data_IF_924565671775
#
_entry.id   IF_924565671775
#
_cell.length_a   1.000
_cell.length_b   1.000
_cell.length_c   1.000
_cell.angle_alpha   90.00
_cell.angle_beta   90.00
_cell.angle_gamma   90.00
#
_symmetry.space_group_name_H-M   'P 1'
#
loop_
_entity.id
_entity.type
_entity.pdbx_description
1 polymer ?
#
# COMPACT_ATOMS: atom_id res chain seq x y z
N UNK A 1 -41.22 -40.20 -26.71
CA UNK A 1 -40.24 -39.11 -25.90
C UNK A 1 -39.27 -39.72 -25.13
N UNK A 2 -37.91 -39.28 -24.92
CA UNK A 2 -36.79 -39.81 -24.25
C UNK A 2 -36.27 -39.19 -23.25
N UNK A 3 -36.27 -39.54 -22.14
CA UNK A 3 -35.89 -38.35 -20.60
C UNK A 3 -34.57 -37.79 -21.00
N UNK A 4 -34.54 -36.32 -21.18
CA UNK A 4 -33.45 -35.63 -21.10
C UNK A 4 -32.54 -35.29 -19.71
N UNK A 5 -31.61 -36.27 -19.25
CA UNK A 5 -30.55 -35.92 -18.55
C UNK A 5 -30.37 -34.38 -17.94
N UNK A 6 -30.29 -34.12 -16.94
CA UNK A 6 -29.77 -32.65 -16.59
C UNK A 6 -28.24 -33.11 -16.15
N UNK A 7 -27.80 -32.35 -17.05
CA UNK A 7 -26.22 -32.47 -16.76
C UNK A 7 -25.68 -31.43 -15.33
N UNK A 8 -24.48 -31.95 -14.78
CA UNK A 8 -24.49 -31.97 -13.52
C UNK A 8 -24.06 -30.46 -12.78
N UNK A 9 -24.05 -30.28 -11.84
CA UNK A 9 -24.26 -28.69 -11.02
C UNK A 9 -22.56 -28.55 -10.91
N UNK A 10 -21.92 -27.59 -11.84
CA UNK A 10 -20.62 -26.91 -11.39
C UNK A 10 -20.97 -26.83 -10.11
N UNK A 11 -19.84 -27.23 -9.26
CA UNK A 11 -18.98 -26.60 -8.29
C UNK A 11 -18.79 -25.49 -8.54
N UNK A 12 -19.61 -24.31 -7.51
CA UNK A 12 -18.79 -23.32 -7.28
C UNK A 12 -18.21 -23.15 -6.53
N UNK A 13 -16.83 -23.00 -7.27
CA UNK A 13 -15.47 -22.40 -6.40
C UNK A 13 -15.69 -21.78 -5.55
N UNK A 14 -15.88 -22.17 -3.95
CA UNK A 14 -16.18 -20.94 -2.91
C UNK A 14 -14.85 -20.38 -2.64
N UNK A 15 -14.60 -18.95 -3.33
CA UNK A 15 -13.55 -18.13 -3.27
C UNK A 15 -13.23 -17.79 -1.41
N UNK A 16 -12.60 -18.19 -0.79
CA UNK A 16 -12.42 -18.39 0.63
C UNK A 16 -11.06 -18.07 0.76
N UNK A 17 -10.72 -16.81 -0.26
CA UNK A 17 -9.25 -16.31 -0.05
C UNK A 17 -9.29 -16.00 1.44
N UNK A 18 -8.29 -17.12 1.96
CA UNK A 18 -7.27 -16.74 3.63
C UNK A 18 -7.10 -14.97 3.86
N UNK A 19 -8.29 -14.44 3.82
CA UNK A 19 -7.74 -12.63 3.98
C UNK A 19 -7.20 -12.62 5.61
N UNK A 20 -5.66 -12.69 5.19
CA UNK A 20 -5.27 -12.01 6.49
C UNK A 20 -5.34 -10.87 7.29
N UNK A 21 -5.79 -11.13 8.56
CA UNK A 21 -6.25 -9.56 9.47
C UNK A 21 -5.60 -8.30 9.28
N UNK A 22 -5.96 -6.99 8.65
CA UNK A 22 -5.36 -6.18 8.77
C UNK A 22 -4.56 -5.73 9.79
N UNK A 23 -4.72 -5.77 11.07
CA UNK A 23 -3.65 -5.48 11.74
C UNK A 23 -2.07 -6.32 11.17
N UNK A 24 -2.29 -7.28 11.44
CA UNK A 24 -1.00 -8.39 10.46
C UNK A 24 -0.68 -8.09 9.75
N UNK A 25 -1.43 -7.65 8.67
CA UNK A 25 -0.81 -7.01 7.38
C UNK A 25 0.07 -6.14 7.15
N UNK A 26 -0.39 -4.55 8.20
CA UNK A 26 0.29 -3.86 8.69
C UNK A 26 1.50 -3.97 9.86
N UNK A 27 1.70 -4.91 10.01
CA UNK A 27 3.00 -4.96 10.66
C UNK A 27 3.84 -5.86 9.84
N UNK A 28 3.61 -6.71 8.74
CA UNK A 28 4.45 -7.55 7.78
C UNK A 28 5.49 -6.56 7.23
N UNK A 29 5.15 -5.32 6.76
CA UNK A 29 6.46 -4.00 6.50
C UNK A 29 7.34 -3.73 7.26
N UNK A 30 7.28 -3.79 8.62
CA UNK A 30 8.44 -3.98 9.59
C UNK A 30 9.33 -5.00 9.82
N UNK A 31 8.78 -6.16 9.41
CA UNK A 31 9.36 -7.14 10.09
C UNK A 31 10.28 -7.39 8.53
N UNK A 32 9.81 -7.40 7.46
CA UNK A 32 10.55 -7.21 6.25
C UNK A 32 11.85 -5.94 6.51
N UNK A 33 11.31 -4.99 6.56
CA UNK A 33 12.24 -3.57 6.94
C UNK A 33 13.43 -4.31 8.19
N UNK A 34 13.42 -4.91 9.01
CA UNK A 34 14.10 -5.70 10.09
C UNK A 34 14.84 -6.97 9.41
N UNK A 35 14.25 -7.67 8.80
CA UNK A 35 14.81 -8.68 7.56
C UNK A 35 15.71 -8.24 7.20
N UNK A 36 15.56 -7.63 5.92
CA UNK A 36 16.52 -6.71 5.22
C UNK A 36 17.49 -6.03 6.10
N UNK A 37 17.84 -5.09 6.97
CA UNK A 37 18.47 -4.92 7.63
C UNK A 37 19.53 -6.00 8.36
N UNK A 38 18.95 -6.97 8.84
CA UNK A 38 20.06 -8.20 9.39
C UNK A 38 20.16 -9.03 8.15
N UNK A 39 20.21 -9.02 6.92
CA UNK A 39 20.14 -9.62 5.59
C UNK A 39 22.06 -8.60 5.19
N UNK A 40 21.43 -7.43 5.08
CA UNK A 40 22.55 -6.30 4.89
C UNK A 40 23.87 -6.35 5.87
N UNK A 41 23.28 -6.82 7.13
CA UNK A 41 24.74 -7.02 8.17
C UNK A 41 24.87 -8.49 8.27
N UNK A 42 24.75 -9.33 6.52
CA UNK A 42 25.19 -10.95 7.25
C UNK A 42 24.61 -11.83 7.95
N UNK A 43 23.58 -11.40 8.56
CA UNK A 43 22.78 -12.46 9.39
C UNK A 43 21.99 -13.35 8.65
N UNK A 44 22.57 -14.66 8.54
CA UNK A 44 21.43 -15.70 7.36
C UNK A 44 20.35 -16.12 8.12
N UNK A 45 20.06 -15.97 9.67
CA UNK A 45 19.01 -16.90 10.22
C UNK A 45 18.11 -15.48 11.39
N UNK A 46 16.96 -15.51 11.28
CA UNK A 46 16.15 -14.45 12.23
C UNK A 46 15.45 -15.58 13.31
N UNK A 47 15.26 -15.19 14.18
CA UNK A 47 14.11 -15.86 15.32
C UNK A 47 12.86 -14.28 15.30
N UNK A 48 12.00 -15.35 15.84
CA UNK A 48 10.37 -14.60 16.16
C UNK A 48 10.98 -13.46 17.32
N UNK A 49 11.15 -14.06 18.37
CA UNK A 49 12.03 -12.85 19.08
C UNK A 49 13.09 -11.70 18.69
N UNK A 50 13.87 -12.48 18.36
CA UNK A 50 15.03 -10.79 17.45
C UNK A 50 13.75 -10.06 16.71
N UNK A 51 12.78 -10.47 16.03
CA UNK A 51 11.77 -9.74 15.03
C UNK A 51 10.99 -9.25 15.92
N UNK A 52 10.71 -9.85 17.52
CA UNK A 52 9.58 -8.79 17.56
C UNK A 52 10.22 -7.71 18.71
N UNK A 53 12.05 -8.02 18.84
CA UNK A 53 12.44 -7.10 20.15
C UNK A 53 12.80 -6.28 19.16
N UNK A 54 12.85 -6.15 17.92
CA UNK A 54 13.82 -5.35 16.74
C UNK A 54 12.76 -4.07 16.29
N UNK A 55 11.61 -4.91 16.39
CA UNK A 55 10.03 -4.61 15.72
C UNK A 55 9.28 -3.79 16.93
N UNK A 56 9.65 -4.00 18.07
CA UNK A 56 8.62 -3.33 19.17
C UNK A 56 7.28 -4.28 19.70
N UNK A 57 7.19 -5.61 19.09
CA UNK A 57 5.65 -6.34 19.18
C UNK A 57 6.03 -7.60 19.92
N UNK A 58 5.00 -8.34 20.21
CA UNK A 58 4.81 -9.78 21.26
C UNK A 58 5.48 -10.74 20.31
N UNK A 59 6.37 -11.33 20.27
CA UNK A 59 6.87 -12.92 19.90
C UNK A 59 6.06 -13.72 19.01
N UNK A 60 4.99 -14.04 19.88
CA UNK A 60 4.37 -14.76 19.27
C UNK A 60 3.18 -14.13 18.40
N UNK A 61 2.90 -13.40 19.08
CA UNK A 61 2.32 -12.24 17.60
C UNK A 61 2.72 -12.43 16.42
N UNK A 62 4.31 -12.23 15.97
CA UNK A 62 4.97 -12.66 15.35
C UNK A 62 4.62 -13.56 14.24
N UNK A 63 5.30 -14.59 15.46
CA UNK A 63 4.64 -16.07 14.92
C UNK A 63 3.59 -16.25 14.41
N UNK A 64 2.30 -15.47 14.63
CA UNK A 64 1.49 -15.77 14.46
C UNK A 64 1.25 -15.33 12.93
N UNK A 65 1.54 -14.10 12.63
CA UNK A 65 1.52 -12.67 11.46
C UNK A 65 2.26 -13.96 10.51
N UNK A 66 3.24 -14.20 10.53
CA UNK A 66 3.98 -14.85 9.74
C UNK A 66 3.52 -16.59 9.57
N UNK A 67 2.71 -17.17 9.95
CA UNK A 67 1.93 -18.26 9.55
C UNK A 67 1.27 -18.07 8.48
N UNK A 68 0.61 -16.49 8.50
CA UNK A 68 -0.48 -16.42 7.16
C UNK A 68 0.50 -16.74 5.88
N UNK A 69 1.66 -16.11 6.05
CA UNK A 69 2.37 -15.76 4.62
C UNK A 69 2.99 -17.39 4.05
N UNK A 70 2.54 -18.55 5.35
CA UNK A 70 3.10 -19.97 4.53
C UNK A 70 4.49 -19.65 5.56
N UNK A 71 4.86 -18.98 6.01
CA UNK A 71 6.63 -18.92 6.45
C UNK A 71 6.46 -19.57 7.66
N UNK A 72 6.97 -21.17 7.52
CA UNK A 72 7.38 -21.41 8.89
C UNK A 72 9.37 -21.56 8.87
N UNK A 73 9.18 -21.56 10.30
CA UNK A 73 10.58 -21.56 11.03
C UNK A 73 10.81 -22.97 11.35
N UNK A 74 12.30 -23.08 11.48
CA UNK A 74 12.93 -24.14 11.82
C UNK A 74 13.02 -23.75 13.63
N UNK A 75 12.38 -24.52 14.45
CA UNK A 75 12.76 -24.79 15.77
C UNK A 75 14.19 -24.81 16.31
N UNK A 76 14.31 -23.98 17.25
CA UNK A 76 15.77 -23.49 17.43
C UNK A 76 16.50 -22.73 16.22
N UNK A 77 16.24 -22.32 15.21
CA UNK A 77 16.75 -21.73 14.09
C UNK A 77 16.50 -20.50 13.87
N UNK A 78 15.00 -20.74 13.86
CA UNK A 78 14.35 -19.66 13.38
C UNK A 78 14.06 -19.22 11.57
N UNK A 79 14.08 -18.43 11.05
CA UNK A 79 13.78 -18.32 9.79
C UNK A 79 15.18 -17.67 9.08
N UNK A 80 15.21 -18.54 7.93
CA UNK A 80 16.43 -18.45 6.75
C UNK A 80 16.01 -16.79 6.47
N UNK A 81 17.04 -15.56 6.91
CA UNK A 81 16.83 -14.20 6.25
C UNK A 81 16.38 -14.00 5.22
N UNK A 82 17.32 -14.43 4.00
CA UNK A 82 17.26 -14.31 2.34
C UNK A 82 15.72 -14.86 1.97
N UNK A 83 15.11 -16.09 2.96
CA UNK A 83 14.21 -16.71 2.16
C UNK A 83 12.95 -15.70 2.93
N UNK A 84 13.06 -15.37 4.03
CA UNK A 84 11.59 -14.34 4.55
C UNK A 84 11.21 -12.74 3.95
N UNK A 85 12.57 -12.63 3.67
CA UNK A 85 12.78 -11.14 2.84
C UNK A 85 12.14 -11.59 1.42
N UNK A 86 12.94 -12.89 0.52
CA UNK A 86 11.53 -12.95 -0.59
C UNK A 86 10.71 -13.19 -0.48
N UNK A 87 9.93 -14.03 0.66
CA UNK A 87 8.83 -14.50 1.05
C UNK A 87 7.99 -13.19 1.36
N UNK A 88 8.20 -12.52 1.71
CA UNK A 88 7.51 -10.83 2.68
C UNK A 88 7.31 -9.93 1.35
N UNK A 89 8.35 -9.55 0.29
CA UNK A 89 8.62 -9.00 -0.60
C UNK A 89 7.54 -9.60 -1.26
N UNK A 90 7.03 -10.78 -2.24
CA UNK A 90 6.09 -11.12 -2.82
C UNK A 90 4.78 -10.93 -2.69
N UNK A 91 4.98 -11.71 -1.08
CA UNK A 91 3.33 -11.39 -0.47
C UNK A 91 2.73 -9.99 -0.17
N UNK A 92 3.77 -9.23 -0.07
CA UNK A 92 3.29 -8.07 0.19
C UNK A 92 2.95 -6.69 -0.94
N UNK A 93 3.08 -7.54 -2.35
CA UNK A 93 3.38 -7.29 -3.75
C UNK A 93 4.15 -5.97 -4.04
N UNK A 94 5.42 -6.20 -3.36
CA UNK A 94 6.77 -4.88 -3.51
C UNK A 94 7.83 -5.69 -4.40
N UNK A 95 7.32 -6.61 -5.40
CA UNK A 95 7.91 -6.86 -6.11
C UNK A 95 7.49 -6.96 -7.93
N UNK A 96 6.12 -6.14 -7.27
CA UNK A 96 5.06 -5.83 -8.87
C UNK A 96 5.97 -4.37 -8.86
N UNK A 97 5.90 -4.12 -10.61
CA UNK A 97 5.66 -2.82 -10.87
C UNK A 97 3.94 -1.99 -11.40
N UNK A 98 3.41 -1.47 -10.23
CA UNK A 98 2.36 -0.85 -10.48
C UNK A 98 3.20 0.90 -10.43
N UNK A 99 1.69 1.42 -11.32
CA UNK A 99 2.40 2.40 -11.74
C UNK A 99 0.74 3.39 -11.55
N UNK A 100 1.39 4.90 -11.08
CA UNK A 100 0.56 5.55 -10.33
C UNK A 100 0.65 7.05 -10.94
N UNK A 101 -0.45 7.57 -10.65
CA UNK A 101 -0.94 9.19 -11.18
C UNK A 101 -0.90 9.86 -9.74
N UNK A 102 -0.37 11.04 -9.87
CA UNK A 102 -0.55 11.96 -8.70
C UNK A 102 -1.42 12.93 -8.66
N UNK A 103 -2.51 13.58 -7.74
CA UNK A 103 -3.29 14.65 -8.26
C UNK A 103 -3.18 15.63 -6.67
N UNK A 104 -2.82 16.57 -7.60
CA UNK A 104 -2.23 17.84 -5.85
C UNK A 104 -0.88 17.86 -6.43
N UNK A 105 -0.05 18.51 -6.69
CA UNK A 105 1.28 18.40 -6.83
C UNK A 105 1.92 20.08 -6.00
N UNK A 106 0.97 20.35 -4.75
CA UNK A 106 1.27 20.95 -3.31
C UNK A 106 2.82 20.27 -2.93
N UNK A 107 2.89 20.86 -1.57
CA UNK A 107 4.32 20.12 -0.93
C UNK A 107 4.27 18.93 -0.35
N UNK A 108 3.15 18.17 -0.51
CA UNK A 108 3.11 16.61 -0.56
C UNK A 108 3.09 16.07 -1.57
N UNK A 109 2.66 16.71 -2.70
CA UNK A 109 2.39 16.09 -3.87
C UNK A 109 3.69 15.84 -4.89
N UNK A 110 4.72 17.14 -4.39
CA UNK A 110 6.13 17.49 -4.86
C UNK A 110 7.13 16.17 -4.13
N UNK A 111 6.46 16.52 -2.75
CA UNK A 111 7.51 15.12 -1.77
C UNK A 111 7.30 13.80 -2.48
N UNK A 112 6.30 13.27 -2.85
CA UNK A 112 5.99 12.17 -2.95
C UNK A 112 6.79 11.54 -4.32
N UNK A 113 6.58 12.52 -5.56
CA UNK A 113 7.37 12.49 -6.67
C UNK A 113 8.34 12.37 -6.59
N UNK A 114 9.24 13.01 -5.52
CA UNK A 114 10.65 12.64 -5.47
C UNK A 114 10.78 11.59 -4.26
N UNK A 115 10.00 10.81 -3.87
CA UNK A 115 10.10 9.47 -3.11
C UNK A 115 10.85 8.48 -3.62
N UNK A 116 12.26 8.32 -3.90
CA UNK A 116 12.67 7.21 -4.60
C UNK A 116 12.37 5.78 -3.55
N UNK A 117 12.06 5.89 -2.37
CA UNK A 117 11.29 4.84 -1.32
C UNK A 117 10.37 3.95 -2.20
N UNK A 118 9.07 4.85 -2.63
CA UNK A 118 8.15 4.47 -3.37
C UNK A 118 8.12 3.26 -4.75
N UNK A 119 9.89 3.87 -5.56
CA UNK A 119 10.25 2.79 -6.42
C UNK A 119 10.88 1.51 -5.86
N UNK A 120 11.38 1.29 -4.52
CA UNK A 120 11.66 0.72 -4.09
C UNK A 120 10.67 -0.85 -3.72
N UNK A 121 9.64 0.00 -3.20
CA UNK A 121 8.28 -0.97 -2.81
C UNK A 121 7.05 -1.40 -3.62
N UNK A 122 7.37 -1.10 -5.32
CA UNK A 122 6.83 -1.63 -6.50
C UNK A 122 5.74 -0.14 -6.84
N UNK A 123 5.91 0.98 -6.11
CA UNK A 123 5.31 2.18 -7.33
C UNK A 123 6.02 2.52 -7.75
N UNK A 124 5.79 3.35 -9.18
CA UNK A 124 6.40 4.01 -9.51
C UNK A 124 5.28 5.37 -10.06
N UNK A 125 5.36 6.52 -9.82
CA UNK A 125 4.44 7.76 -10.28
C UNK A 125 4.78 8.27 -11.55
N UNK A 126 3.78 8.20 -12.30
CA UNK A 126 4.40 8.29 -13.97
C UNK A 126 4.14 9.71 -14.53
N UNK A 127 3.16 10.20 -13.80
CA UNK A 127 2.86 11.26 -14.00
C UNK A 127 1.87 12.08 -12.87
N UNK A 128 1.99 13.85 -12.36
CA UNK A 128 1.34 14.76 -11.64
C UNK A 128 0.00 15.43 -12.05
N UNK A 129 -0.60 15.79 -12.06
CA UNK A 129 -1.86 16.52 -12.34
C UNK A 129 -2.01 17.68 -11.25
N UNK A 130 -2.48 18.84 -11.57
CA UNK A 130 -2.55 20.06 -10.73
C UNK A 130 -3.35 21.19 -11.93
N UNK A 131 -4.00 21.99 -11.37
CA UNK A 131 -4.95 23.09 -11.30
C UNK A 131 -4.13 24.09 -11.75
N UNK A 132 -2.99 24.27 -10.64
CA UNK A 132 -2.07 25.75 -10.73
C UNK A 132 -1.06 25.90 -11.88
N UNK A 133 -1.49 26.98 -12.68
CA UNK A 133 -0.85 27.09 -14.27
C UNK A 133 1.05 27.17 -13.65
N UNK A 134 1.12 27.03 -12.66
CA UNK A 134 2.51 27.92 -12.12
C UNK A 134 3.28 26.12 -12.48
N UNK A 135 2.53 25.19 -12.40
CA UNK A 135 3.53 23.64 -12.32
C UNK A 135 2.83 22.85 -13.35
N UNK A 136 1.86 23.06 -13.68
CA UNK A 136 1.62 22.38 -15.18
C UNK A 136 2.74 22.79 -16.09
N UNK A 137 2.92 21.52 -16.78
CA UNK A 137 4.05 21.70 -17.90
C UNK A 137 5.71 21.78 -17.31
N UNK A 138 5.75 21.96 -15.86
CA UNK A 138 7.40 21.11 -15.77
C UNK A 138 7.22 19.90 -15.50
N UNK A 139 7.99 19.89 -14.24
CA UNK A 139 8.99 18.02 -14.28
C UNK A 139 9.21 18.23 -12.40
N UNK A 140 8.88 17.23 -11.78
CA UNK A 140 9.71 16.87 -10.29
C UNK A 140 10.35 15.29 -10.86
N UNK A 141 11.55 15.28 -10.31
CA UNK A 141 12.79 13.98 -10.70
C UNK A 141 12.18 12.93 -11.88
N UNK A 142 12.11 14.61 -13.40
CA UNK A 142 11.48 13.79 -14.72
C UNK A 142 10.63 13.24 -14.76
N UNK A 143 9.39 13.73 -13.65
CA UNK A 143 7.76 13.17 -14.01
C UNK A 143 6.93 14.11 -14.55
N UNK A 144 5.90 14.26 -15.87
CA UNK A 144 5.71 15.59 -16.12
C UNK A 144 4.24 15.90 -15.08
N UNK A 145 4.36 17.13 -15.41
CA UNK A 145 2.78 17.46 -14.29
C UNK A 145 2.19 17.93 -15.48
N UNK A 146 0.51 17.17 -15.85
CA UNK A 146 -0.37 17.62 -16.20
C UNK A 146 -1.51 18.67 -15.79
N UNK A 147 -2.61 19.40 -17.02
CA UNK A 147 -3.64 20.01 -16.23
C UNK A 147 -4.66 18.44 -16.33
N UNK A 148 -5.69 19.02 -14.71
CA UNK A 148 -6.65 18.18 -14.87
C UNK A 148 -7.47 17.57 -16.37
N UNK A 149 -7.49 18.78 -17.07
CA UNK A 149 -8.07 18.68 -18.68
C UNK A 149 -7.51 17.37 -19.46
N UNK A 150 -6.10 17.41 -19.29
CA UNK A 150 -5.15 15.89 -20.10
C UNK A 150 -5.52 14.81 -19.14
N UNK A 151 -6.47 14.48 -18.12
CA UNK A 151 -6.26 13.23 -17.25
C UNK A 151 -6.62 11.82 -18.50
N UNK A 152 -8.07 12.91 -18.78
CA UNK A 152 -8.57 11.37 -19.98
C UNK A 152 -7.95 10.59 -20.81
N UNK A 153 -6.87 12.27 -21.81
CA UNK A 153 -5.70 11.57 -22.43
C UNK A 153 -4.81 10.96 -21.91
N UNK A 154 -4.69 11.05 -20.77
CA UNK A 154 -2.57 10.27 -19.80
C UNK A 154 -3.31 8.89 -20.20
N UNK A 155 -4.52 8.60 -19.24
CA UNK A 155 -5.05 7.50 -18.64
C UNK A 155 -5.34 6.54 -20.09
N UNK A 156 -5.94 6.85 -21.72
CA UNK A 156 -5.38 6.58 -22.80
C UNK A 156 -4.26 6.00 -23.15
N UNK A 157 -3.49 6.84 -23.10
CA UNK A 157 -1.82 6.66 -23.10
C UNK A 157 -0.96 5.72 -22.28
N UNK A 158 -1.51 5.85 -21.04
CA UNK A 158 -1.23 4.64 -19.82
C UNK A 158 -2.14 3.63 -19.07
N UNK A 159 -2.77 2.85 -20.35
CA UNK A 159 -3.69 1.86 -19.75
C UNK A 159 -3.43 0.63 -18.69
N UNK A 160 -2.03 0.70 -18.43
CA UNK A 160 -1.32 -0.08 -16.79
C UNK A 160 -1.50 1.12 -15.43
N UNK A 161 -1.99 2.23 -15.60
CA UNK A 161 -2.17 2.97 -14.48
C UNK A 161 -3.65 2.97 -14.02
N UNK A 162 -3.46 2.05 -12.90
CA UNK A 162 -4.76 1.86 -12.39
C UNK A 162 -4.25 2.38 -10.89
N UNK A 163 -3.69 3.25 -10.42
CA UNK A 163 -3.49 3.93 -9.18
C UNK A 163 -3.67 5.20 -9.14
N UNK A 164 -4.43 6.02 -8.41
CA UNK A 164 -4.51 7.25 -8.39
C UNK A 164 -4.06 8.11 -6.14
N UNK A 165 -3.23 8.46 -6.59
CA UNK A 165 -2.68 9.01 -5.33
C UNK A 165 -3.34 10.43 -4.84
N UNK A 166 -3.60 10.94 -3.84
CA UNK A 166 -5.07 11.81 -3.99
C UNK A 166 -4.36 12.67 -2.89
N UNK A 167 -3.81 13.82 -3.17
CA UNK A 167 -2.87 15.25 -2.37
C UNK A 167 -3.50 16.37 -2.80
N UNK A 168 -5.12 16.51 -2.63
CA UNK A 168 -5.41 17.79 -3.01
C UNK A 168 -5.87 18.35 -1.95
N UNK A 169 -6.87 19.37 -1.75
CA UNK A 169 -7.63 19.75 -0.67
C UNK A 169 -8.83 19.16 -0.52
N UNK A 170 -9.25 19.33 0.86
CA UNK A 170 -10.76 18.14 1.15
C UNK A 170 -12.11 18.71 0.01
N UNK A 171 -12.04 19.83 -0.52
CA UNK A 171 -13.13 20.23 -1.16
C UNK A 171 -12.91 19.91 -2.41
N UNK A 172 -12.33 19.26 -3.16
CA UNK A 172 -11.90 19.18 -4.34
C UNK A 172 -11.99 17.12 -4.05
N UNK A 173 -11.23 16.38 -3.04
CA UNK A 173 -11.35 14.77 -3.17
C UNK A 173 -12.23 14.20 -3.83
N UNK A 174 -13.30 14.62 -3.20
CA UNK A 174 -14.81 13.35 -4.13
C UNK A 174 -14.66 13.81 -5.69
N UNK A 175 -14.59 15.34 -6.02
CA UNK A 175 -14.71 15.91 -7.73
C UNK A 175 -13.72 15.16 -8.40
N UNK A 176 -12.64 15.22 -7.86
CA UNK A 176 -11.16 13.92 -8.23
C UNK A 176 -11.23 12.70 -8.04
N UNK A 177 -11.76 12.17 -7.16
CA UNK A 177 -12.14 10.41 -7.28
C UNK A 177 -12.91 10.56 -8.10
N UNK A 178 -14.35 10.86 -8.55
CA UNK A 178 -15.28 11.13 -9.58
C UNK A 178 -14.35 10.71 -11.06
N UNK A 179 -13.64 11.33 -10.90
CA UNK A 179 -13.18 11.45 -12.56
C UNK A 179 -12.03 10.42 -13.15
N UNK A 180 -11.16 10.50 -11.58
CA UNK A 180 -10.29 8.82 -11.82
C UNK A 180 -10.89 7.66 -12.14
N UNK A 181 -11.75 7.81 -11.45
CA UNK A 181 -12.74 5.89 -11.77
C UNK A 181 -13.39 6.28 -13.42
N UNK A 182 -13.88 7.59 -13.54
CA UNK A 182 -14.22 7.96 -15.24
C UNK A 182 -13.40 7.17 -15.82
N UNK A 183 -11.87 7.38 -15.61
CA UNK A 183 -10.78 6.88 -15.88
C UNK A 183 -10.33 5.52 -16.11
N UNK A 184 -10.89 4.45 -15.16
CA UNK A 184 -10.29 3.51 -15.21
C UNK A 184 -9.57 2.95 -13.82
N UNK A 185 -9.22 4.26 -13.33
CA UNK A 185 -8.35 4.56 -12.19
C UNK A 185 -9.30 3.57 -10.99
N UNK A 186 -9.10 2.48 -10.20
CA UNK A 186 -9.92 2.17 -9.14
C UNK A 186 -9.19 1.45 -8.31
N UNK A 187 -7.40 1.86 -7.70
CA UNK A 187 -7.18 2.37 -6.79
C UNK A 187 -6.81 3.33 -6.28
N UNK A 188 -7.50 3.57 -5.38
CA UNK A 188 -6.96 4.94 -4.57
C UNK A 188 -6.19 5.15 -3.10
N UNK A 189 -5.01 6.15 -2.76
CA UNK A 189 -4.27 6.11 -1.95
C UNK A 189 -4.30 7.67 -2.08
N UNK A 190 -5.39 7.54 -0.74
CA UNK A 190 -5.76 9.05 0.12
C UNK A 190 -5.41 9.43 0.72
N UNK A 191 -4.39 10.54 0.79
CA UNK A 191 -3.49 11.16 2.23
C UNK A 191 -4.55 12.41 2.47
N UNK A 192 -5.72 12.68 2.05
CA UNK A 192 -6.84 14.17 2.22
C UNK A 192 -7.29 13.44 4.10
N UNK A 193 -7.43 14.38 4.36
CA UNK A 193 -8.32 13.87 5.81
C UNK A 193 -9.63 13.53 5.79
N UNK A 194 -10.62 13.54 4.24
CA UNK A 194 -11.40 13.15 4.36
C UNK A 194 -11.87 12.02 3.56
N UNK A 195 -12.74 11.00 4.07
CA UNK A 195 -13.52 9.79 3.74
C UNK A 195 -14.34 10.48 2.48
N UNK A 196 -13.48 10.05 1.41
CA UNK A 196 -14.26 9.84 -0.15
C UNK A 196 -15.54 8.44 -0.17
N UNK A 197 -16.68 9.11 -1.08
CA UNK A 197 -17.15 7.55 -1.36
C UNK A 197 -17.03 7.27 -2.63
N UNK A 198 -16.82 5.90 -2.95
CA UNK A 198 -16.35 5.08 -3.97
C UNK A 198 -17.55 4.08 -4.32
N UNK A 199 -18.17 3.48 -5.47
CA UNK A 199 -18.68 2.53 -6.07
C UNK A 199 -17.90 1.10 -5.29
N UNK A 200 -18.52 0.16 -5.66
CA UNK A 200 -18.01 -1.62 -4.99
C UNK A 200 -16.90 -2.07 -6.17
N UNK A 201 -15.98 -2.44 -5.65
CA UNK A 201 -14.51 -2.71 -6.36
C UNK A 201 -13.49 -2.05 -6.82
N UNK A 202 -14.20 -0.71 -6.13
CA UNK A 202 -12.87 0.76 -6.28
C UNK A 202 -12.10 -0.15 -4.92
N UNK A 203 -11.12 -0.23 -4.48
CA UNK A 203 -9.60 0.21 -3.20
C UNK A 203 -9.53 1.50 -2.86
N UNK A 204 -9.95 1.63 -1.79
CA UNK A 204 -9.67 3.34 -1.35
C UNK A 204 -8.73 2.70 -0.11
N UNK A 205 -7.26 3.53 0.54
CA UNK A 205 -6.36 3.24 1.56
C UNK A 205 -6.22 5.11 1.49
N UNK A 206 -6.68 5.01 2.73
CA UNK A 206 -6.44 6.30 3.37
C UNK A 206 -5.23 6.12 4.40
N UNK A 207 -5.00 7.75 4.53
CA UNK A 207 -3.81 7.89 4.79
C UNK A 207 -3.57 8.87 5.93
N UNK A 208 -3.14 8.93 7.02
CA UNK A 208 -3.50 10.50 7.61
C UNK A 208 -2.19 10.53 8.88
N UNK A 209 -0.99 11.32 8.35
CA UNK A 209 -0.12 11.69 9.37
C UNK A 209 -0.47 12.11 10.93
N UNK A 210 -1.86 13.06 10.75
CA UNK A 210 -2.74 13.61 11.58
C UNK A 210 -2.76 12.53 12.44
N UNK A 211 -3.48 11.30 12.28
CA UNK A 211 -3.86 10.27 13.40
C UNK A 211 -2.60 9.84 13.84
N UNK A 212 -1.67 9.61 13.68
CA UNK A 212 -0.03 9.16 14.07
C UNK A 212 0.34 10.08 15.28
N UNK A 213 0.05 11.61 14.59
CA UNK A 213 0.26 12.56 15.63
C UNK A 213 -0.68 12.45 16.71
N UNK A 214 -1.76 12.16 16.65
CA UNK A 214 -2.98 12.42 17.43
C UNK A 214 -2.35 11.23 18.99
N UNK A 215 -2.09 9.59 18.32
CA UNK A 215 -1.71 9.03 19.11
C UNK A 215 -0.82 9.19 19.87
N UNK A 216 0.54 9.92 19.31
CA UNK A 216 1.41 10.09 20.21
C UNK A 216 1.12 11.43 21.04
N UNK A 217 0.27 12.18 20.64
CA UNK A 217 -0.12 13.21 21.62
C UNK A 217 -0.80 12.49 23.40
N UNK A 218 -1.88 11.43 22.87
CA UNK A 218 -2.42 10.48 23.66
C UNK A 218 -1.65 9.71 24.66
N UNK A 219 -0.35 9.50 24.40
CA UNK A 219 0.56 8.66 25.01
C UNK A 219 1.05 9.21 25.67
N UNK A 220 1.66 10.25 25.56
CA UNK A 220 2.74 11.47 26.00
C UNK A 220 1.51 11.93 27.78
N UNK A 221 0.25 12.38 27.14
CA UNK A 221 -0.75 12.69 28.24
C UNK A 221 -0.79 11.35 29.16
N UNK A 222 -0.91 10.29 28.99
CA UNK A 222 -1.16 8.70 29.93
C UNK A 222 0.28 8.45 30.83
N UNK A 223 1.27 9.40 29.81
CA UNK A 223 2.88 8.95 30.24
C UNK A 223 3.18 9.91 31.76
N UNK A 224 2.25 10.92 31.50
CA UNK A 224 2.35 12.09 32.16
C UNK A 224 1.47 12.05 33.88
N UNK A 225 0.59 11.04 33.97
CA UNK A 225 -0.07 10.66 34.93
C UNK A 225 0.53 9.71 35.88
N UNK A 226 1.79 9.21 35.59
CA UNK A 226 2.43 7.70 36.51
C UNK A 226 3.33 8.47 37.33
N UNK A 227 3.87 9.42 37.57
CA UNK A 227 4.32 9.89 38.64
C UNK A 227 4.06 10.70 40.17
#
# INVERSE_FOLDING_TARGET
MPAKKKPNGEKGCKQNQCMIPEPSLRRLPWYLSYAKLLLAEGQNSVSSTQIAQGVGVDSSLVAKDLSYVNLKGRTRIGYRTEEMVEVLENFLGFTENHRAFLFGVGNLGAALLEDRGLRQFGLEIVAGFDVNSQVIGTRIDEIPIFSMDDLAEQAELHPEVHIGILTVPIQTAQAVTDQLIECGIYAIWNFTPYRISVPEGVVVQNTSMYAHLALMFNRMKCGLHTH
#
